data_IF_220328578275
#
_entry.id   IF_220328578275
#
_cell.length_a   1.000
_cell.length_b   1.000
_cell.length_c   1.000
_cell.angle_alpha   90.00
_cell.angle_beta   90.00
_cell.angle_gamma   90.00
#
_symmetry.space_group_name_H-M   'P 1'
#
loop_
_entity.id
_entity.type
_entity.pdbx_description
1 polymer ?
#
# COMPACT_ATOMS: atom_id res chain seq x y z
N UNK A 1 -83.39 -98.29 40.01
CA UNK A 1 -82.42 -98.92 38.89
C UNK A 1 -82.77 -97.90 37.53
N UNK A 2 -84.06 -98.09 36.95
CA UNK A 2 -84.19 -96.92 35.72
C UNK A 2 -84.34 -95.49 36.02
N UNK A 3 -84.63 -94.85 37.33
CA UNK A 3 -84.37 -93.73 37.49
C UNK A 3 -83.00 -92.80 37.70
N UNK A 4 -81.95 -93.91 38.02
CA UNK A 4 -80.56 -93.45 38.20
C UNK A 4 -79.77 -93.14 36.71
N UNK A 5 -80.09 -94.11 36.20
CA UNK A 5 -79.65 -94.38 34.78
C UNK A 5 -80.18 -92.77 34.03
N UNK A 6 -81.41 -92.74 34.23
CA UNK A 6 -81.52 -91.19 33.78
C UNK A 6 -81.69 -90.20 34.16
N UNK A 7 -81.28 -90.15 35.07
CA UNK A 7 -80.15 -88.91 35.67
C UNK A 7 -78.76 -88.88 35.82
N UNK A 8 -77.96 -90.19 35.22
CA UNK A 8 -77.07 -90.38 35.08
C UNK A 8 -76.74 -89.96 32.99
N UNK A 9 -78.04 -90.20 32.79
CA UNK A 9 -78.17 -89.50 31.37
C UNK A 9 -78.29 -88.53 31.05
N UNK A 10 -79.19 -87.54 32.12
CA UNK A 10 -79.47 -86.05 31.91
C UNK A 10 -77.69 -85.15 32.49
N UNK A 11 -76.99 -85.72 33.09
CA UNK A 11 -75.60 -85.73 34.03
C UNK A 11 -75.04 -85.56 32.66
N UNK A 12 -74.55 -86.67 32.00
CA UNK A 12 -73.78 -86.78 30.86
C UNK A 12 -74.66 -85.65 29.37
N UNK A 13 -76.04 -85.65 29.01
CA UNK A 13 -76.11 -84.69 28.33
C UNK A 13 -75.48 -83.12 28.84
N UNK A 14 -75.68 -82.91 29.72
CA UNK A 14 -75.35 -81.14 30.69
C UNK A 14 -73.87 -81.12 30.17
N UNK A 15 -73.36 -82.71 30.70
CA UNK A 15 -71.40 -82.29 30.72
C UNK A 15 -71.31 -82.58 29.26
N UNK A 16 -71.63 -82.75 28.10
CA UNK A 16 -71.74 -82.57 26.54
C UNK A 16 -71.77 -81.46 26.18
N UNK A 17 -73.15 -80.61 26.51
CA UNK A 17 -73.15 -79.47 26.28
C UNK A 17 -72.10 -78.52 26.67
N UNK A 18 -71.64 -78.32 27.88
CA UNK A 18 -70.58 -77.81 28.58
C UNK A 18 -69.54 -77.87 27.76
N UNK A 19 -68.74 -79.12 27.43
CA UNK A 19 -67.60 -79.90 26.41
C UNK A 19 -67.87 -79.28 25.10
N UNK A 20 -69.31 -78.90 24.89
CA UNK A 20 -69.16 -78.44 23.25
C UNK A 20 -69.29 -76.66 23.50
N UNK A 21 -69.51 -76.21 24.37
CA UNK A 21 -69.52 -74.67 24.93
C UNK A 21 -68.25 -74.59 24.92
N UNK A 22 -67.53 -74.88 25.81
CA UNK A 22 -65.83 -74.88 25.85
C UNK A 22 -64.99 -75.18 24.94
N UNK A 23 -65.34 -76.14 24.09
CA UNK A 23 -64.53 -76.66 23.22
C UNK A 23 -65.17 -74.96 21.83
N UNK A 24 -66.42 -74.47 21.50
CA UNK A 24 -66.56 -73.03 20.74
C UNK A 24 -65.95 -72.16 21.11
N UNK A 25 -65.86 -72.03 22.90
CA UNK A 25 -65.02 -70.86 23.32
C UNK A 25 -63.81 -71.05 23.21
N UNK A 26 -62.97 -72.31 23.00
CA UNK A 26 -61.21 -71.94 23.15
C UNK A 26 -61.24 -71.98 21.76
N UNK A 27 -61.75 -72.43 20.37
CA UNK A 27 -62.03 -71.86 19.16
C UNK A 27 -62.06 -70.55 18.82
N UNK A 28 -62.99 -70.00 19.53
CA UNK A 28 -63.02 -68.72 19.22
C UNK A 28 -61.52 -67.48 20.26
N UNK A 29 -61.46 -68.17 21.23
CA UNK A 29 -60.31 -67.68 21.79
C UNK A 29 -59.40 -68.38 20.59
N UNK A 30 -59.01 -68.84 20.67
CA UNK A 30 -57.72 -69.26 19.55
C UNK A 30 -57.54 -68.33 18.52
N UNK A 31 -58.62 -68.29 17.57
CA UNK A 31 -58.94 -67.20 16.52
C UNK A 31 -58.93 -66.19 16.77
N UNK A 32 -59.26 -65.77 17.89
CA UNK A 32 -58.90 -63.97 18.06
C UNK A 32 -57.63 -63.72 18.38
N UNK A 33 -56.72 -64.63 19.17
CA UNK A 33 -55.24 -64.84 19.60
C UNK A 33 -54.93 -64.50 18.52
N UNK A 34 -54.72 -65.06 17.02
CA UNK A 34 -54.28 -65.65 16.05
C UNK A 34 -54.57 -64.28 15.31
N UNK A 35 -55.50 -63.73 15.25
CA UNK A 35 -55.91 -62.34 14.34
C UNK A 35 -55.68 -61.04 15.14
N UNK A 36 -55.42 -61.10 16.36
CA UNK A 36 -54.55 -59.69 17.19
C UNK A 36 -53.02 -59.73 16.94
N UNK A 37 -52.22 -61.36 17.11
CA UNK A 37 -50.96 -61.35 16.51
C UNK A 37 -50.52 -61.08 15.42
N UNK A 38 -51.58 -61.13 13.95
CA UNK A 38 -51.42 -60.89 12.91
C UNK A 38 -51.34 -59.05 13.10
N UNK A 39 -52.47 -58.61 13.18
CA UNK A 39 -52.66 -57.51 13.37
C UNK A 39 -51.60 -56.41 14.16
N UNK A 40 -50.52 -57.26 15.46
CA UNK A 40 -49.82 -56.62 16.03
C UNK A 40 -48.50 -56.91 15.36
N UNK A 41 -48.21 -58.28 14.52
CA UNK A 41 -47.22 -58.40 13.85
C UNK A 41 -47.12 -57.42 12.37
N UNK A 42 -48.36 -56.99 12.06
CA UNK A 42 -48.60 -55.63 10.45
C UNK A 42 -47.93 -54.60 11.28
N UNK A 43 -48.22 -53.74 12.70
CA UNK A 43 -48.13 -52.75 13.05
C UNK A 43 -46.29 -52.93 13.36
N UNK A 44 -45.72 -53.71 13.67
CA UNK A 44 -44.67 -54.22 14.01
C UNK A 44 -43.74 -53.61 12.77
N UNK A 45 -43.91 -54.23 11.68
CA UNK A 45 -43.32 -54.39 10.45
C UNK A 45 -43.64 -52.66 10.14
N UNK A 46 -44.55 -52.17 9.79
CA UNK A 46 -45.01 -50.86 9.31
C UNK A 46 -43.93 -49.95 10.40
N UNK A 47 -43.83 -50.23 11.74
CA UNK A 47 -43.21 -49.36 12.60
C UNK A 47 -41.64 -49.15 12.59
N UNK A 48 -41.54 -50.51 12.32
CA UNK A 48 -39.89 -50.96 12.11
C UNK A 48 -39.53 -50.21 10.55
N UNK A 49 -40.50 -50.49 9.76
CA UNK A 49 -39.82 -49.62 8.46
C UNK A 49 -39.79 -48.03 8.59
N UNK A 50 -40.80 -47.56 8.76
CA UNK A 50 -40.73 -46.19 9.69
C UNK A 50 -39.32 -45.47 10.08
N UNK A 51 -39.26 -46.73 11.23
CA UNK A 51 -37.91 -46.29 11.72
C UNK A 51 -36.62 -46.73 11.13
N UNK A 52 -36.57 -47.64 9.79
CA UNK A 52 -35.18 -47.51 9.00
C UNK A 52 -35.44 -45.92 8.18
N UNK A 53 -36.76 -45.82 7.55
CA UNK A 53 -36.65 -44.50 6.71
C UNK A 53 -36.47 -43.33 7.48
N UNK A 54 -36.45 -43.21 8.74
CA UNK A 54 -36.30 -42.00 9.67
C UNK A 54 -35.07 -41.99 10.04
N UNK A 55 -33.86 -43.07 10.16
CA UNK A 55 -32.78 -42.96 10.27
C UNK A 55 -31.84 -42.71 9.03
N UNK A 56 -32.50 -43.17 7.64
CA UNK A 56 -31.58 -42.87 7.15
C UNK A 56 -32.34 -41.46 6.52
N UNK A 57 -33.06 -40.36 6.85
CA UNK A 57 -33.28 -38.81 7.08
C UNK A 57 -32.54 -38.38 7.99
N UNK A 58 -32.46 -39.45 9.25
CA UNK A 58 -31.15 -38.61 9.79
C UNK A 58 -29.96 -38.34 9.42
N UNK A 59 -29.16 -39.65 9.09
CA UNK A 59 -28.18 -39.88 8.48
C UNK A 59 -27.65 -38.95 7.11
N UNK A 60 -28.56 -38.66 6.23
CA UNK A 60 -28.49 -37.45 5.43
C UNK A 60 -28.54 -36.08 5.61
N UNK A 61 -29.35 -35.67 6.51
CA UNK A 61 -29.02 -34.14 7.37
C UNK A 61 -28.01 -34.19 8.25
N UNK A 62 -27.99 -35.36 8.86
CA UNK A 62 -25.85 -35.30 9.41
C UNK A 62 -24.64 -35.06 8.44
N UNK A 63 -24.98 -35.75 7.06
CA UNK A 63 -24.81 -35.22 6.07
C UNK A 63 -24.09 -33.76 5.79
N UNK A 64 -25.54 -33.37 5.81
CA UNK A 64 -25.56 -32.39 4.73
C UNK A 64 -25.21 -31.36 5.56
N UNK A 65 -25.15 -31.37 7.32
CA UNK A 65 -24.69 -30.56 8.41
C UNK A 65 -23.13 -30.57 8.46
N UNK A 66 -22.37 -31.64 8.42
CA UNK A 66 -21.33 -31.74 8.54
C UNK A 66 -20.46 -30.86 6.88
N UNK A 67 -21.17 -31.08 5.86
CA UNK A 67 -21.02 -30.00 5.02
C UNK A 67 -20.88 -28.91 5.14
N UNK A 68 -22.22 -28.22 5.31
CA UNK A 68 -21.98 -27.10 5.66
C UNK A 68 -21.46 -26.56 6.62
N UNK A 69 -21.03 -27.22 7.86
CA UNK A 69 -20.17 -27.03 8.81
C UNK A 69 -18.67 -26.62 8.16
N UNK A 70 -18.48 -27.82 7.36
CA UNK A 70 -17.22 -27.07 6.84
C UNK A 70 -16.61 -26.10 5.92
N UNK A 71 -17.92 -26.15 4.99
CA UNK A 71 -18.09 -24.66 4.20
C UNK A 71 -18.47 -23.43 4.71
N UNK A 72 -18.95 -23.92 5.86
CA UNK A 72 -18.55 -22.17 6.60
C UNK A 72 -17.32 -22.03 7.47
N UNK A 73 -16.78 -22.45 7.93
CA UNK A 73 -15.00 -22.79 8.40
C UNK A 73 -14.41 -22.51 7.39
N UNK A 74 -14.55 -23.18 6.32
CA UNK A 74 -13.76 -22.37 4.81
C UNK A 74 -14.09 -20.88 4.49
N UNK A 75 -15.42 -20.61 4.61
CA UNK A 75 -15.61 -19.21 4.12
C UNK A 75 -15.35 -17.81 5.23
N UNK A 76 -14.96 -18.21 6.55
CA UNK A 76 -14.77 -17.85 7.82
C UNK A 76 -13.01 -17.53 7.85
N UNK A 77 -11.97 -18.53 7.28
CA UNK A 77 -11.05 -18.27 6.70
C UNK A 77 -10.40 -17.79 5.87
N UNK A 78 -11.06 -17.40 4.93
CA UNK A 78 -11.19 -16.47 3.68
C UNK A 78 -11.99 -15.29 3.98
N UNK A 79 -12.43 -14.92 4.73
CA UNK A 79 -12.56 -13.70 5.27
C UNK A 79 -11.52 -13.43 5.88
N UNK A 80 -11.19 -14.26 6.92
CA UNK A 80 -10.22 -13.55 7.74
C UNK A 80 -8.35 -13.52 6.61
N UNK A 81 -8.43 -13.93 6.21
CA UNK A 81 -7.02 -13.88 5.02
C UNK A 81 -7.51 -12.32 4.33
N UNK A 82 -8.96 -12.40 3.43
CA UNK A 82 -9.17 -11.49 3.04
C UNK A 82 -9.52 -10.05 4.42
N UNK A 83 -9.90 -9.97 5.20
CA UNK A 83 -9.60 -8.80 5.76
C UNK A 83 -7.64 -8.44 6.61
N UNK A 84 -7.12 -9.35 6.34
CA UNK A 84 -5.05 -9.38 6.95
C UNK A 84 -5.13 -8.81 4.92
N UNK A 85 -5.62 -9.04 4.02
CA UNK A 85 -5.04 -8.61 2.71
C UNK A 85 -5.55 -7.11 2.59
N UNK A 86 -6.88 -6.59 3.05
CA UNK A 86 -7.24 -5.37 3.07
C UNK A 86 -6.66 -4.47 3.79
N UNK A 87 -5.81 -4.84 5.33
CA UNK A 87 -4.72 -3.97 6.17
C UNK A 87 -3.78 -4.01 5.74
N UNK A 88 -3.03 -4.82 5.03
CA UNK A 88 -2.06 -4.30 4.28
C UNK A 88 -2.14 -3.59 3.36
N UNK A 89 -2.85 -3.74 2.55
CA UNK A 89 -3.25 -2.80 1.33
C UNK A 89 -3.42 -1.22 1.86
N UNK A 90 -3.99 -1.03 3.67
CA UNK A 90 -4.18 -0.20 3.49
C UNK A 90 -3.35 0.82 4.09
N UNK A 91 -2.23 -0.03 4.57
CA UNK A 91 -0.55 0.38 5.10
C UNK A 91 -0.42 0.79 3.82
N UNK A 92 0.04 0.04 2.97
CA UNK A 92 0.35 0.63 1.67
C UNK A 92 0.44 1.90 1.13
N UNK A 93 -0.92 1.57 1.42
CA UNK A 93 -1.72 3.18 0.52
C UNK A 93 -1.22 4.24 1.71
N UNK A 94 -1.07 4.58 2.89
CA UNK A 94 -0.46 5.25 4.29
C UNK A 94 0.79 5.49 3.61
N UNK A 95 1.53 4.47 3.38
CA UNK A 95 2.58 4.59 3.13
C UNK A 95 3.34 5.65 1.85
N UNK A 96 2.47 5.32 0.76
CA UNK A 96 2.26 5.80 -0.27
C UNK A 96 2.08 7.21 0.08
N UNK A 97 1.38 7.68 0.19
CA UNK A 97 0.53 8.38 0.96
C UNK A 97 1.63 9.75 1.41
N UNK A 98 2.23 8.81 2.37
CA UNK A 98 3.35 9.87 3.36
C UNK A 98 4.88 9.72 2.18
N UNK A 99 4.81 8.86 1.45
CA UNK A 99 6.07 9.08 0.29
C UNK A 99 5.76 10.27 -0.85
N UNK A 100 4.44 10.45 -1.09
CA UNK A 100 4.01 11.72 -2.20
C UNK A 100 4.12 13.04 -1.27
N UNK A 101 3.56 13.11 -0.09
CA UNK A 101 3.68 14.41 0.50
C UNK A 101 5.56 14.82 1.08
N UNK A 102 6.17 13.85 0.90
CA UNK A 102 7.41 14.03 0.91
C UNK A 102 8.25 14.76 -0.20
N UNK A 103 8.20 13.80 -1.06
CA UNK A 103 8.06 14.27 -2.29
C UNK A 103 8.09 15.50 -2.87
N UNK A 104 6.28 15.85 -2.17
CA UNK A 104 6.13 17.20 -2.26
C UNK A 104 6.57 18.31 -1.77
N UNK A 105 7.45 18.44 -0.33
CA UNK A 105 8.13 18.98 0.20
C UNK A 105 9.30 18.81 -0.43
N UNK A 106 9.65 17.91 -0.36
CA UNK A 106 11.50 18.07 -1.11
C UNK A 106 11.53 18.98 -2.54
N UNK A 107 10.16 18.62 -3.28
CA UNK A 107 9.94 19.63 -4.62
C UNK A 107 9.51 21.27 -4.24
N UNK A 108 9.42 21.40 -3.45
CA UNK A 108 8.96 22.70 -2.60
C UNK A 108 10.44 23.74 -2.69
N UNK A 109 11.51 22.56 -1.38
CA UNK A 109 12.65 23.05 -0.93
C UNK A 109 13.50 23.01 -2.44
N UNK A 110 13.52 22.36 -3.44
CA UNK A 110 14.25 22.67 -4.59
C UNK A 110 14.06 23.38 -5.18
N UNK A 111 12.77 23.83 -5.49
CA UNK A 111 12.06 25.36 -5.73
C UNK A 111 12.61 26.63 -5.26
N UNK A 112 12.80 26.72 -4.04
CA UNK A 112 12.98 27.65 -3.06
C UNK A 112 14.73 28.04 -3.38
N UNK A 113 15.29 26.67 -3.57
CA UNK A 113 17.08 26.66 -3.86
C UNK A 113 16.91 27.12 -5.07
N UNK A 114 16.64 26.76 -5.96
CA UNK A 114 16.46 27.52 -7.61
C UNK A 114 16.05 28.67 -7.42
N UNK A 115 14.88 29.26 -7.20
CA UNK A 115 14.62 30.73 -6.98
C UNK A 115 16.25 31.62 -6.32
N UNK A 116 16.37 30.98 -5.20
CA UNK A 116 18.06 31.62 -4.30
C UNK A 116 18.63 31.63 -5.38
N UNK A 117 19.39 30.51 -5.71
CA UNK A 117 20.44 30.59 -6.90
C UNK A 117 20.31 31.34 -8.00
N UNK A 118 18.80 31.67 -8.95
CA UNK A 118 18.93 32.99 -9.99
C UNK A 118 18.95 33.84 -9.30
N UNK A 119 18.49 34.23 -8.22
CA UNK A 119 19.01 35.72 -7.69
C UNK A 119 20.14 35.87 -6.78
N UNK A 120 21.30 35.07 -6.80
CA UNK A 120 22.75 35.12 -6.35
C UNK A 120 22.91 35.08 -7.84
N UNK A 121 22.51 34.62 -8.99
CA UNK A 121 23.49 34.48 -10.18
C UNK A 121 23.48 36.41 -10.59
N UNK A 122 21.81 36.42 -10.99
CA UNK A 122 21.94 37.84 -11.52
C UNK A 122 22.62 38.87 -10.56
N UNK A 123 22.66 39.22 -9.10
CA UNK A 123 23.63 39.47 -8.00
C UNK A 123 25.11 39.84 -8.75
N UNK A 124 25.51 38.21 -9.10
CA UNK A 124 27.22 38.00 -9.41
C UNK A 124 27.39 38.81 -10.96
N UNK A 125 26.19 38.94 -11.76
CA UNK A 125 26.46 39.30 -13.12
C UNK A 125 26.72 40.69 -12.93
N UNK A 126 25.51 41.39 -12.30
CA UNK A 126 25.98 42.88 -11.97
C UNK A 126 27.08 43.23 -11.65
N UNK A 127 27.47 42.50 -10.63
CA UNK A 127 28.97 42.86 -9.95
C UNK A 127 30.30 42.96 -10.65
N UNK A 128 30.09 42.06 -12.28
CA UNK A 128 30.51 41.69 -12.91
C UNK A 128 30.78 42.82 -14.22
N UNK A 129 29.82 43.47 -14.33
CA UNK A 129 29.25 44.72 -15.39
C UNK A 129 30.49 45.60 -14.70
N UNK A 130 29.41 46.04 -13.04
CA UNK A 130 30.03 47.03 -12.22
C UNK A 130 32.07 47.19 -12.70
N UNK A 131 32.28 45.53 -12.17
CA UNK A 131 33.75 45.81 -11.96
C UNK A 131 34.54 45.96 -13.39
N UNK A 132 33.50 45.69 -14.74
CA UNK A 132 33.81 45.68 -16.34
C UNK A 132 34.31 47.01 -16.43
N UNK A 133 33.00 48.12 -16.01
CA UNK A 133 33.04 49.76 -16.36
C UNK A 133 34.62 49.95 -15.58
N UNK A 134 34.66 49.53 -14.01
CA UNK A 134 35.56 50.34 -13.50
C UNK A 134 37.15 49.48 -14.71
N UNK A 135 37.17 48.88 -14.29
CA UNK A 135 38.51 48.39 -15.30
C UNK A 135 38.68 49.36 -16.26
N UNK A 136 37.41 49.22 -17.75
CA UNK A 136 37.70 50.60 -18.19
C UNK A 136 38.48 51.97 -17.92
N UNK A 137 37.32 52.12 -17.20
CA UNK A 137 37.94 53.66 -16.29
C UNK A 137 38.97 54.01 -16.08
N UNK A 138 39.66 52.91 -15.30
CA UNK A 138 41.17 52.51 -14.94
C UNK A 138 42.13 52.86 -15.86
N UNK A 139 41.70 52.05 -17.47
CA UNK A 139 42.45 51.69 -18.22
C UNK A 139 42.43 53.13 -18.95
N UNK A 140 41.40 53.89 -19.38
CA UNK A 140 41.29 54.77 -19.62
C UNK A 140 42.14 56.13 -19.07
N UNK A 141 42.35 55.82 -17.56
CA UNK A 141 42.99 56.89 -16.77
C UNK A 141 44.20 56.75 -16.77
N UNK A 142 44.99 55.53 -17.06
CA UNK A 142 46.14 54.89 -17.21
C UNK A 142 46.83 55.75 -18.57
N UNK A 143 45.85 55.59 -19.74
CA UNK A 143 46.24 55.53 -20.84
C UNK A 143 46.52 57.21 -20.87
N UNK A 144 45.57 57.92 -20.32
CA UNK A 144 45.67 59.42 -20.22
C UNK A 144 46.88 59.83 -19.67
N UNK A 145 46.87 59.18 -18.31
CA UNK A 145 48.75 59.48 -17.50
C UNK A 145 49.54 59.16 -18.39
N UNK A 146 50.02 58.26 -18.94
CA UNK A 146 50.82 57.80 -19.76
C UNK A 146 51.14 59.02 -20.87
N UNK A 147 50.10 59.60 -21.66
CA UNK A 147 50.20 60.36 -23.15
C UNK A 147 50.74 61.78 -21.92
N UNK A 148 50.38 61.93 -20.64
CA UNK A 148 51.16 63.47 -20.38
C UNK A 148 52.31 63.03 -19.71
N UNK A 149 52.79 61.58 -19.41
CA UNK A 149 54.26 61.38 -18.95
C UNK A 149 55.05 61.30 -20.16
N UNK A 150 54.70 60.98 -21.54
CA UNK A 150 55.47 61.46 -22.91
C UNK A 150 55.16 62.82 -23.16
N UNK A 151 54.59 63.60 -22.89
CA UNK A 151 54.30 65.23 -22.97
C UNK A 151 55.44 65.75 -21.98
N UNK A 152 55.61 65.28 -20.91
CA UNK A 152 57.13 65.69 -19.65
C UNK A 152 58.10 64.86 -20.07
N UNK A 153 58.43 63.86 -20.55
CA UNK A 153 59.29 62.92 -20.99
C UNK A 153 60.47 63.88 -22.70
N UNK A 154 59.13 64.82 -23.51
CA UNK A 154 59.18 65.45 -24.55
C UNK A 154 59.83 66.81 -24.33
N UNK A 155 59.11 67.62 -23.48
CA UNK A 155 59.53 69.00 -22.86
C UNK A 155 60.67 68.95 -22.11
N UNK A 156 61.15 67.88 -21.07
CA UNK A 156 62.31 67.83 -21.06
C UNK A 156 63.38 67.66 -21.76
N UNK A 157 63.25 66.55 -23.10
CA UNK A 157 64.23 66.53 -23.92
C UNK A 157 64.41 67.75 -24.46
N UNK A 158 63.63 68.13 -24.91
CA UNK A 158 63.57 69.78 -25.68
C UNK A 158 64.75 70.98 -24.76
N UNK A 159 63.92 70.92 -23.28
CA UNK A 159 64.98 71.80 -21.74
C UNK A 159 66.57 71.21 -22.07
N UNK A 160 66.70 70.12 -21.95
CA UNK A 160 67.90 69.11 -21.80
C UNK A 160 68.74 70.10 -23.14
N UNK A 161 67.86 69.87 -24.25
CA UNK A 161 68.82 70.06 -25.35
C UNK A 161 68.83 72.04 -25.74
N UNK A 162 68.50 72.46 -24.82
CA UNK A 162 68.21 74.26 -25.50
C UNK A 162 69.46 74.96 -23.84
N UNK A 163 69.14 73.96 -22.82
CA UNK A 163 70.56 74.11 -21.53
C UNK A 163 71.64 73.49 -22.08
N UNK A 164 72.07 72.41 -22.77
CA UNK A 164 73.41 72.39 -22.98
C UNK A 164 73.88 73.20 -24.44
N UNK A 165 72.73 73.99 -25.38
CA UNK A 165 73.42 74.84 -26.04
C UNK A 165 73.72 76.29 -25.85
N UNK A 166 73.00 76.18 -24.52
CA UNK A 166 73.43 77.69 -23.30
C UNK A 166 74.64 77.59 -22.49
N UNK A 167 75.07 75.88 -22.28
CA UNK A 167 76.07 75.81 -21.60
C UNK A 167 77.37 75.56 -22.79
N UNK A 168 77.00 75.61 -23.95
CA UNK A 168 78.13 75.21 -25.10
C UNK A 168 78.36 77.07 -25.69
N UNK A 169 77.12 78.01 -25.42
CA UNK A 169 77.70 79.50 -25.55
C UNK A 169 78.11 79.87 -24.65
N UNK A 170 78.10 79.64 -23.80
CA UNK A 170 78.75 80.15 -22.19
C UNK A 170 80.48 79.80 -22.31
N UNK A 171 80.16 78.71 -23.27
CA UNK A 171 81.69 77.93 -23.19
C UNK A 171 82.35 78.67 -23.98
N UNK A 172 81.83 78.86 -25.20
CA UNK A 172 82.51 79.59 -26.36
C UNK A 172 82.84 81.20 -26.18
N UNK A 173 81.96 81.91 -24.81
CA UNK A 173 82.43 82.93 -24.57
C UNK A 173 83.02 82.67 -23.47
N UNK A 174 83.56 82.28 -22.75
CA UNK A 174 84.31 81.75 -21.55
C UNK A 174 85.78 81.59 -22.56
N UNK A 175 86.05 81.10 -23.94
CA UNK A 175 87.25 81.19 -24.90
C UNK A 175 87.17 82.11 -25.45
N UNK A 176 87.60 83.39 -25.94
CA UNK A 176 87.28 84.47 -26.90
C UNK A 176 88.68 83.78 -27.94
N UNK A 177 87.83 83.26 -28.67
CA UNK A 177 89.39 83.33 -30.01
C UNK A 177 90.01 84.18 -30.20
N UNK A 178 91.30 83.97 -29.84
CA UNK A 178 92.28 85.40 -30.50
C UNK A 178 92.40 84.89 -31.94
N UNK A 179 91.94 85.56 -32.55
CA UNK A 179 91.88 86.38 -33.65
C UNK A 179 90.94 86.91 -34.69
N UNK A 180 91.51 88.09 -34.74
CA UNK A 180 91.60 89.26 -35.92
C UNK A 180 92.34 90.69 -35.32
N UNK A 181 93.26 90.82 -35.73
CA UNK A 181 93.83 92.76 -34.93
C UNK A 181 93.55 93.31 -36.39
N UNK A 182 93.38 94.47 -36.35
CA UNK A 182 94.01 95.64 -37.32
C UNK A 182 92.94 96.21 -38.65
N UNK A 183 92.00 97.60 -38.18
CA UNK A 183 92.86 98.72 -38.38
C UNK A 183 91.63 100.16 -37.82
#
# INVERSE_FOLDING_TARGET
MLEQLQRLKAHLDALNKRLEKVENENASLQQNQANSEAQFRGQISQKDDSIKQKQLQIDQLNQQLSQAQSQFKQLNTDATALAERYGRLEKSCTDLKNRFQEILTERNELRAVKEKMLGDQKKSQLQIEELQAERERLIQKNDHAKVKVEAIIQRLATLGTEQDQHAQEIQQLAHPTEQHEEI
#
